data_IF_877941884507
#
_entry.id   IF_877941884507
#
_cell.length_a   1.000
_cell.length_b   1.000
_cell.length_c   1.000
_cell.angle_alpha   90.00
_cell.angle_beta   90.00
_cell.angle_gamma   90.00
#
_symmetry.space_group_name_H-M   'P 1'
#
loop_
_entity.id
_entity.type
_entity.pdbx_description
1 polymer ?
#
# COMPACT_ATOMS: atom_id res chain seq x y z
N UNK A 1 11.68 16.43 -23.09
CA UNK A 1 10.50 16.78 -23.34
C UNK A 1 10.26 18.03 -23.24
N UNK A 2 10.82 18.29 -22.31
CA UNK A 2 11.36 19.91 -21.86
C UNK A 2 11.56 21.20 -23.66
N UNK A 3 12.52 19.94 -24.21
CA UNK A 3 12.70 20.79 -25.64
C UNK A 3 12.26 20.79 -26.39
N UNK A 4 10.95 19.70 -26.66
CA UNK A 4 9.66 19.76 -27.53
C UNK A 4 8.53 20.80 -27.10
N UNK A 5 8.26 21.25 -25.79
CA UNK A 5 7.52 22.36 -25.22
C UNK A 5 8.51 23.42 -25.21
N UNK A 6 9.65 23.29 -25.11
CA UNK A 6 10.46 24.95 -25.50
C UNK A 6 10.73 25.31 -27.49
N UNK A 7 10.81 24.20 -27.97
CA UNK A 7 10.60 24.57 -29.53
C UNK A 7 9.09 24.68 -29.89
N UNK A 8 8.23 23.78 -29.05
CA UNK A 8 6.76 24.37 -29.65
C UNK A 8 6.34 25.92 -29.15
N UNK A 9 6.81 26.43 -28.32
CA UNK A 9 6.81 27.81 -27.49
C UNK A 9 7.79 28.76 -28.12
N UNK A 10 8.70 27.95 -28.46
CA UNK A 10 9.47 29.46 -29.68
C UNK A 10 8.81 29.49 -30.88
N UNK A 11 8.48 27.81 -31.55
CA UNK A 11 8.12 28.67 -33.43
C UNK A 11 6.60 28.82 -33.12
N UNK A 12 5.63 28.22 -32.00
CA UNK A 12 4.66 28.75 -32.21
C UNK A 12 4.13 29.85 -31.59
N UNK A 13 4.59 30.76 -31.14
CA UNK A 13 4.64 31.31 -30.37
C UNK A 13 3.53 31.75 -29.29
N UNK A 14 3.78 30.36 -28.70
CA UNK A 14 2.41 30.14 -27.73
C UNK A 14 2.94 29.54 -26.28
N UNK A 15 2.47 30.24 -25.25
CA UNK A 15 2.90 29.90 -23.85
C UNK A 15 2.22 28.22 -23.87
N UNK A 16 2.94 26.99 -23.51
CA UNK A 16 2.04 26.47 -23.01
C UNK A 16 2.41 25.80 -21.42
N UNK A 17 1.55 25.79 -20.56
CA UNK A 17 1.50 26.21 -18.87
C UNK A 17 1.62 24.79 -19.06
N UNK A 18 2.83 24.29 -18.33
CA UNK A 18 3.42 22.62 -18.02
C UNK A 18 1.89 21.81 -17.76
N UNK A 19 1.44 22.19 -16.17
CA UNK A 19 0.31 21.18 -15.74
C UNK A 19 -1.07 20.99 -16.53
N UNK A 20 -1.28 21.62 -17.58
CA UNK A 20 -2.29 21.62 -18.66
C UNK A 20 -1.75 21.58 -20.09
N UNK A 21 -1.15 20.54 -20.41
CA UNK A 21 -0.77 20.72 -22.15
C UNK A 21 -2.16 19.45 -22.84
N UNK A 22 -2.83 19.97 -23.69
CA UNK A 22 -3.48 19.22 -24.18
C UNK A 22 -3.63 19.63 -25.66
N UNK A 23 -4.22 18.71 -26.66
CA UNK A 23 -4.63 19.15 -27.86
C UNK A 23 -5.13 20.77 -28.34
N UNK A 24 -5.98 20.80 -27.93
CA UNK A 24 -6.69 22.16 -27.80
C UNK A 24 -5.47 23.39 -27.56
N UNK A 25 -4.59 23.42 -26.40
CA UNK A 25 -3.59 24.05 -26.62
C UNK A 25 -2.36 24.30 -26.93
N UNK A 26 -2.25 22.83 -27.68
CA UNK A 26 -1.10 22.91 -28.62
C UNK A 26 -1.79 23.66 -30.11
N UNK A 27 -2.99 23.76 -30.36
CA UNK A 27 -3.35 24.39 -31.49
C UNK A 27 -4.02 25.65 -31.00
N UNK A 28 -3.67 26.00 -29.87
CA UNK A 28 -4.58 27.55 -29.19
C UNK A 28 -6.01 28.03 -29.59
N UNK A 29 -6.63 26.81 -29.21
CA UNK A 29 -7.97 26.65 -29.56
C UNK A 29 -8.86 26.45 -27.76
N UNK A 30 -9.98 26.97 -27.77
CA UNK A 30 -10.43 26.35 -27.01
C UNK A 30 -11.53 25.06 -27.25
N UNK A 31 -11.23 23.87 -25.77
CA UNK A 31 -12.07 23.19 -26.07
C UNK A 31 -13.63 23.29 -26.83
N UNK A 32 -14.17 24.42 -26.74
CA UNK A 32 -15.96 25.04 -27.39
C UNK A 32 -15.87 24.91 -29.04
N UNK A 33 -14.68 24.87 -29.36
CA UNK A 33 -13.98 25.08 -31.08
C UNK A 33 -14.75 24.02 -31.97
N UNK A 34 -15.75 25.16 -32.99
CA UNK A 34 -16.42 24.29 -33.88
C UNK A 34 -15.50 23.02 -35.23
N UNK A 35 -15.48 22.84 -35.79
CA UNK A 35 -15.06 21.41 -36.24
C UNK A 35 -14.73 22.81 -37.80
N UNK A 36 -14.62 23.42 -37.79
CA UNK A 36 -14.26 24.28 -38.81
C UNK A 36 -12.92 25.27 -38.10
N UNK A 37 -13.21 25.66 -37.02
CA UNK A 37 -12.18 26.80 -36.24
C UNK A 37 -11.00 25.43 -36.02
N UNK A 38 -11.48 24.59 -35.74
CA UNK A 38 -10.41 23.21 -35.12
C UNK A 38 -9.66 23.06 -36.65
N UNK A 39 -10.24 22.93 -37.99
CA UNK A 39 -9.03 22.86 -39.25
C UNK A 39 -8.36 23.35 -39.54
N UNK A 40 -8.92 25.22 -39.15
CA UNK A 40 -8.54 26.40 -39.57
C UNK A 40 -6.75 26.20 -38.41
N UNK A 41 -6.80 26.32 -37.56
CA UNK A 41 -6.41 26.10 -36.63
C UNK A 41 -5.41 24.85 -36.76
N UNK A 42 -5.48 24.06 -37.13
CA UNK A 42 -4.31 22.92 -37.71
C UNK A 42 -3.62 22.84 -38.85
N UNK A 43 -4.34 23.73 -39.89
CA UNK A 43 -3.84 24.40 -40.92
C UNK A 43 -2.58 25.43 -40.54
N UNK A 44 -2.82 26.25 -39.57
CA UNK A 44 -2.25 27.55 -39.66
C UNK A 44 -0.89 26.87 -38.70
N UNK A 45 -1.23 26.10 -37.56
CA UNK A 45 -0.42 25.35 -37.08
C UNK A 45 0.88 24.98 -37.68
N UNK A 46 0.38 23.65 -38.59
CA UNK A 46 1.41 23.02 -39.41
C UNK A 46 2.06 24.39 -40.56
N UNK A 47 1.51 25.10 -40.80
CA UNK A 47 2.42 25.96 -41.84
C UNK A 47 3.24 26.82 -41.28
N UNK A 48 3.22 27.30 -39.91
CA UNK A 48 3.98 28.21 -38.81
C UNK A 48 4.73 27.13 -38.12
N UNK A 49 4.60 26.01 -37.83
CA UNK A 49 5.38 24.95 -37.55
C UNK A 49 6.94 24.35 -38.81
N UNK A 50 6.03 24.16 -40.20
CA UNK A 50 7.20 23.78 -40.92
C UNK A 50 7.76 25.15 -41.67
N UNK A 51 7.07 26.29 -41.24
CA UNK A 51 8.50 27.65 -41.80
C UNK A 51 9.41 27.61 -40.70
N UNK A 52 9.31 26.96 -39.46
CA UNK A 52 9.74 27.73 -38.31
C UNK A 52 10.96 26.26 -38.33
N UNK A 53 11.00 24.92 -38.76
CA UNK A 53 11.28 23.66 -39.05
C UNK A 53 12.98 24.03 -39.25
N UNK A 54 13.35 24.72 -39.96
CA UNK A 54 14.47 25.15 -40.75
C UNK A 54 15.67 25.47 -39.56
N UNK A 55 14.70 25.84 -38.71
CA UNK A 55 15.98 26.28 -37.67
C UNK A 55 15.58 25.65 -36.05
N UNK A 56 14.74 24.85 -36.06
CA UNK A 56 14.50 23.53 -34.96
C UNK A 56 15.03 22.77 -34.65
N UNK A 57 15.88 22.03 -33.83
CA UNK A 57 16.38 21.08 -33.60
C UNK A 57 15.82 19.54 -34.23
N UNK A 58 16.49 18.53 -35.05
CA UNK A 58 16.34 17.83 -36.10
C UNK A 58 15.75 16.61 -34.92
N UNK A 59 16.53 16.53 -34.06
CA UNK A 59 15.47 15.41 -32.78
C UNK A 59 13.80 15.92 -32.57
N UNK A 60 13.86 17.08 -32.24
CA UNK A 60 12.68 17.22 -31.43
C UNK A 60 11.55 17.27 -33.10
N UNK A 61 11.94 17.64 -33.70
CA UNK A 61 11.24 17.61 -35.67
C UNK A 61 9.83 16.27 -35.58
N UNK A 62 10.61 15.22 -35.30
CA UNK A 62 9.52 14.15 -35.58
C UNK A 62 8.44 13.94 -34.58
N UNK A 63 8.82 14.69 -33.34
CA UNK A 63 8.07 14.14 -31.85
C UNK A 63 7.10 15.47 -32.24
N UNK A 64 7.22 16.57 -32.36
CA UNK A 64 6.23 17.38 -32.63
C UNK A 64 5.11 17.28 -34.02
N UNK A 65 5.74 16.81 -35.35
CA UNK A 65 4.93 16.19 -36.28
C UNK A 65 4.15 15.18 -35.95
N UNK A 66 4.57 14.38 -34.95
CA UNK A 66 4.00 13.22 -34.47
C UNK A 66 2.32 13.67 -33.26
N UNK A 67 2.74 14.59 -32.47
CA UNK A 67 1.74 15.56 -31.59
C UNK A 67 0.99 16.10 -32.68
N UNK A 68 1.18 17.03 -33.27
CA UNK A 68 0.09 17.74 -34.62
C UNK A 68 -0.69 16.58 -35.04
N UNK A 69 0.17 15.39 -35.80
CA UNK A 69 -0.90 14.47 -36.19
C UNK A 69 -1.89 13.60 -35.19
N UNK A 70 -1.66 13.94 -34.08
CA UNK A 70 -2.46 13.11 -33.33
C UNK A 70 -3.83 13.93 -33.01
N UNK A 71 -3.34 15.36 -32.82
CA UNK A 71 -4.40 16.18 -32.59
C UNK A 71 -5.24 16.39 -33.32
N UNK A 72 -4.57 16.28 -34.81
CA UNK A 72 -5.45 16.25 -36.08
C UNK A 72 -6.51 14.81 -35.82
N UNK A 73 -6.29 14.05 -35.94
CA UNK A 73 -6.91 12.48 -35.69
C UNK A 73 -7.51 12.55 -34.67
N UNK A 74 -7.38 12.81 -33.52
CA UNK A 74 -8.23 12.94 -32.07
C UNK A 74 -9.35 14.46 -32.45
N UNK A 75 -9.04 15.41 -32.41
CA UNK A 75 -9.88 16.76 -32.54
C UNK A 75 -10.63 16.62 -33.88
N UNK A 76 -10.28 16.08 -35.10
CA UNK A 76 -11.15 16.01 -36.79
C UNK A 76 -12.67 15.02 -36.06
N UNK A 77 -12.02 13.78 -36.00
CA UNK A 77 -12.96 12.64 -35.42
C UNK A 77 -13.79 13.16 -34.31
N UNK A 78 -15.49 13.00 -34.52
CA UNK A 78 -16.28 13.65 -33.30
C UNK A 78 -16.09 12.28 -32.39
N UNK A 79 -15.98 11.62 -32.43
CA UNK A 79 -16.18 10.16 -31.48
C UNK A 79 -14.91 10.11 -30.27
N UNK A 80 -13.98 9.92 -31.34
CA UNK A 80 -12.31 10.08 -30.82
C UNK A 80 -12.15 11.76 -29.77
N UNK A 81 -12.88 12.44 -30.64
CA UNK A 81 -13.06 13.86 -29.77
C UNK A 81 -13.86 13.89 -28.33
N UNK A 82 -15.07 13.56 -28.46
CA UNK A 82 -15.78 12.96 -27.19
C UNK A 82 -15.46 12.63 -25.99
N UNK A 83 -14.91 11.12 -26.51
CA UNK A 83 -13.80 10.38 -25.15
C UNK A 83 -12.53 11.23 -25.01
N UNK A 84 -11.92 12.04 -25.90
CA UNK A 84 -10.80 12.94 -25.22
C UNK A 84 -11.35 14.22 -24.31
N UNK A 85 -12.48 14.64 -24.68
CA UNK A 85 -13.61 15.86 -23.74
C UNK A 85 -13.34 14.97 -22.52
N UNK A 86 -14.34 14.12 -22.37
CA UNK A 86 -14.60 13.35 -21.33
C UNK A 86 -12.94 12.84 -20.21
N UNK A 87 -12.45 12.70 -20.93
CA UNK A 87 -10.91 12.22 -20.01
C UNK A 87 -10.31 13.57 -19.36
N UNK A 88 -10.91 14.37 -20.20
CA UNK A 88 -10.17 15.90 -19.89
C UNK A 88 -10.86 16.36 -18.56
N UNK A 89 -12.16 16.12 -18.62
CA UNK A 89 -13.13 16.45 -17.42
C UNK A 89 -12.98 15.75 -16.44
N UNK A 90 -12.55 15.02 -16.56
CA UNK A 90 -12.27 13.78 -15.27
C UNK A 90 -13.32 12.82 -15.20
N UNK A 91 -14.79 13.48 -16.25
CA UNK A 91 -16.03 12.25 -16.29
C UNK A 91 -16.02 10.75 -16.35
N UNK A 92 -14.90 10.40 -16.98
CA UNK A 92 -14.58 8.77 -16.75
C UNK A 92 -14.08 8.55 -15.86
N UNK A 93 -14.48 8.45 -14.67
CA UNK A 93 -13.48 7.73 -13.41
C UNK A 93 -13.20 6.81 -13.32
N UNK A 94 -13.12 5.82 -14.15
CA UNK A 94 -12.11 4.83 -15.07
C UNK A 94 -11.26 5.42 -15.81
N UNK A 95 -9.98 5.56 -15.31
CA UNK A 95 -8.67 5.62 -16.15
C UNK A 95 -8.52 4.14 -16.56
N UNK A 96 -9.39 3.73 -17.45
CA UNK A 96 -9.21 2.79 -18.47
C UNK A 96 -8.36 3.07 -19.29
N UNK A 97 -7.02 3.33 -19.42
CA UNK A 97 -6.28 3.67 -20.63
C UNK A 97 -7.51 4.04 -21.77
N UNK A 98 -6.67 4.88 -22.50
CA UNK A 98 -7.54 5.84 -23.63
C UNK A 98 -7.45 4.81 -24.75
N UNK A 99 -6.09 4.23 -24.67
CA UNK A 99 -5.50 2.92 -25.67
C UNK A 99 -6.70 1.45 -25.39
N UNK A 100 -7.33 1.60 -24.17
CA UNK A 100 -8.27 0.15 -24.27
C UNK A 100 -9.83 1.02 -25.19
N UNK A 101 -10.10 2.36 -25.21
CA UNK A 101 -11.24 2.87 -25.16
C UNK A 101 -11.70 2.15 -27.09
N UNK A 102 -12.74 1.27 -27.30
CA UNK A 102 -12.75 0.93 -28.83
C UNK A 102 -12.90 2.05 -29.71
N UNK A 103 -12.89 3.18 -29.25
CA UNK A 103 -12.26 4.28 -30.33
C UNK A 103 -11.44 4.34 -31.10
N UNK A 104 -10.63 4.02 -29.85
CA UNK A 104 -8.48 3.59 -30.20
C UNK A 104 -8.52 2.15 -30.21
N UNK A 105 -8.26 1.75 -31.24
CA UNK A 105 -8.03 0.21 -31.30
C UNK A 105 -6.55 0.21 -30.85
N UNK A 106 -6.34 -1.18 -30.01
CA UNK A 106 -4.83 -1.02 -29.32
C UNK A 106 -3.10 -1.08 -30.19
N UNK A 107 -3.90 -0.82 -31.92
CA UNK A 107 -2.79 -0.77 -32.87
C UNK A 107 -2.89 0.56 -33.02
N UNK A 108 -3.89 2.01 -32.78
CA UNK A 108 -3.47 2.74 -33.41
C UNK A 108 -2.48 3.75 -32.50
N UNK A 109 -1.08 3.63 -33.31
CA UNK A 109 -0.15 4.57 -33.46
C UNK A 109 -0.22 6.04 -33.05
N UNK A 110 -1.47 6.45 -33.45
CA UNK A 110 -2.18 7.94 -32.92
C UNK A 110 -2.91 7.95 -32.30
N UNK A 111 -3.34 7.11 -30.93
CA UNK A 111 -3.84 7.57 -30.05
C UNK A 111 -3.65 8.98 -28.97
N UNK A 112 -4.69 9.26 -28.63
CA UNK A 112 -4.15 10.80 -28.12
C UNK A 112 -2.93 10.03 -26.91
N UNK A 113 -1.83 10.79 -26.91
CA UNK A 113 -0.88 10.40 -25.55
C UNK A 113 -1.24 10.65 -24.48
N UNK A 114 -1.25 9.45 -23.66
CA UNK A 114 -2.28 9.53 -21.97
C UNK A 114 -1.20 11.12 -21.53
N UNK A 115 -2.28 11.77 -21.01
CA UNK A 115 -1.75 13.02 -20.38
C UNK A 115 -0.95 12.46 -18.89
N UNK A 116 -0.92 11.59 -18.44
CA UNK A 116 0.40 10.54 -17.76
C UNK A 116 1.49 10.43 -17.99
N UNK A 117 1.42 10.28 -19.10
CA UNK A 117 3.13 10.41 -19.99
C UNK A 117 4.10 11.43 -19.83
N UNK A 118 3.28 12.90 -20.04
CA UNK A 118 3.62 14.06 -20.10
C UNK A 118 3.99 14.64 -18.16
N UNK A 119 4.31 13.51 -17.36
CA UNK A 119 4.39 13.74 -16.06
C UNK A 119 5.53 13.41 -15.19
N UNK A 120 6.68 13.08 -16.44
CA UNK A 120 8.11 13.23 -16.02
C UNK A 120 8.81 13.60 -16.84
N UNK A 121 9.51 14.82 -16.54
CA UNK A 121 10.82 14.88 -16.29
C UNK A 121 11.09 16.51 -15.88
N UNK A 122 10.69 16.75 -14.57
CA UNK A 122 11.48 18.17 -13.96
C UNK A 122 13.09 17.79 -13.78
N UNK A 123 13.94 18.65 -14.87
CA UNK A 123 15.21 18.40 -14.70
C UNK A 123 16.40 18.42 -13.38
N UNK A 124 17.76 19.01 -13.41
CA UNK A 124 17.79 19.04 -12.33
C UNK A 124 17.72 20.03 -11.48
N UNK A 125 17.53 19.79 -10.27
CA UNK A 125 17.20 20.81 -9.10
C UNK A 125 17.67 22.22 -9.66
N UNK A 126 17.12 23.06 -8.87
CA UNK A 126 17.44 24.81 -9.31
C UNK A 126 18.55 24.92 -8.22
N UNK A 127 19.73 25.50 -9.04
CA UNK A 127 20.36 26.03 -7.60
C UNK A 127 19.98 26.52 -6.56
N UNK A 128 20.46 26.09 -5.15
CA UNK A 128 19.84 26.78 -4.39
C UNK A 128 20.05 28.45 -3.88
N UNK A 129 19.91 28.78 -3.12
CA UNK A 129 19.52 30.70 -3.26
C UNK A 129 20.93 30.70 -3.02
N UNK A 130 22.25 29.67 -2.45
CA UNK A 130 23.54 29.87 -2.01
C UNK A 130 24.41 29.56 -3.20
N UNK A 131 23.79 28.79 -4.23
CA UNK A 131 24.14 28.41 -5.52
C UNK A 131 23.80 29.74 -6.21
N UNK A 132 22.98 30.31 -6.44
CA UNK A 132 23.00 31.62 -7.38
C UNK A 132 23.01 32.56 -7.17
N UNK A 133 23.45 32.49 -5.52
CA UNK A 133 24.57 33.76 -5.02
C UNK A 133 25.67 33.72 -5.45
N UNK A 134 25.93 32.25 -5.63
CA UNK A 134 27.57 32.25 -5.87
C UNK A 134 27.82 32.46 -7.35
N UNK A 135 27.00 31.95 -8.50
CA UNK A 135 26.96 32.31 -9.35
C UNK A 135 26.64 33.48 -10.03
N UNK A 136 26.10 33.89 -9.41
CA UNK A 136 26.13 35.81 -9.59
C UNK A 136 27.41 36.79 -8.95
N UNK A 137 27.82 35.83 -7.72
CA UNK A 137 29.27 36.54 -7.42
C UNK A 137 30.53 35.94 -8.20
N UNK A 138 30.60 35.10 -9.11
CA UNK A 138 31.04 34.61 -10.28
C UNK A 138 30.92 35.70 -11.61
N UNK A 139 29.49 35.99 -11.52
CA UNK A 139 29.47 36.24 -12.95
C UNK A 139 29.69 37.30 -12.59
N UNK A 140 29.58 38.43 -11.37
CA UNK A 140 30.24 39.75 -11.52
C UNK A 140 32.20 39.91 -11.18
N UNK A 141 32.69 39.10 -11.16
CA UNK A 141 33.98 38.79 -11.20
C UNK A 141 34.03 39.44 -9.90
N UNK A 142 33.58 39.25 -8.70
CA UNK A 142 33.79 39.83 -7.73
C UNK A 142 34.71 39.17 -6.96
N UNK A 143 36.21 39.08 -6.13
CA UNK A 143 37.15 38.54 -5.41
C UNK A 143 36.24 37.75 -4.27
N UNK A 144 36.05 36.46 -3.91
CA UNK A 144 35.54 36.41 -2.83
C UNK A 144 35.86 36.48 -1.39
N UNK A 145 37.54 37.44 -1.51
CA UNK A 145 37.76 38.16 -0.46
C UNK A 145 37.44 39.13 0.25
N UNK A 146 36.76 40.22 -0.73
CA UNK A 146 36.20 41.50 -0.54
C UNK A 146 35.17 41.48 0.38
N UNK A 147 34.43 40.41 0.91
CA UNK A 147 33.46 40.19 1.63
C UNK A 147 33.42 39.88 3.00
N UNK A 148 34.61 40.09 3.41
CA UNK A 148 35.05 39.96 5.15
C UNK A 148 35.01 40.86 6.09
N UNK A 149 35.07 42.32 5.47
CA UNK A 149 35.80 43.33 6.27
C UNK A 149 34.70 44.30 6.98
N UNK A 150 33.47 44.22 6.51
CA UNK A 150 32.19 44.98 7.23
C UNK A 150 31.31 44.62 7.86
N UNK A 151 31.31 43.84 9.15
CA UNK A 151 30.52 43.51 10.13
C UNK A 151 31.08 43.59 11.16
N UNK A 152 31.03 44.86 11.99
CA UNK A 152 31.60 45.43 13.38
C UNK A 152 30.28 44.95 14.10
N UNK A 153 30.51 44.68 15.42
CA UNK A 153 29.28 44.77 16.12
C UNK A 153 28.59 45.69 16.53
N UNK A 154 27.45 46.26 16.90
CA UNK A 154 26.78 47.29 17.06
C UNK A 154 26.80 46.71 18.34
N UNK A 155 27.04 47.06 19.60
CA UNK A 155 26.95 46.86 21.10
C UNK A 155 25.35 47.74 21.47
N UNK A 156 24.77 47.41 21.84
CA UNK A 156 23.46 48.21 22.48
C UNK A 156 23.43 48.30 24.56
N UNK A 157 24.10 50.00 24.35
CA UNK A 157 24.16 50.57 25.95
C UNK A 157 22.82 50.16 26.27
N UNK A 158 22.31 49.07 27.17
CA UNK A 158 20.98 49.26 28.07
C UNK A 158 21.58 49.55 29.23
N UNK A 159 21.46 50.50 30.44
CA UNK A 159 21.29 50.87 31.44
C UNK A 159 19.82 50.97 32.23
N UNK A 160 20.29 48.91 32.73
CA UNK A 160 18.95 48.96 33.66
C UNK A 160 19.14 48.21 34.82
N UNK A 161 18.67 48.54 36.08
CA UNK A 161 18.98 48.01 37.19
C UNK A 161 18.51 46.42 37.46
N UNK A 162 19.24 45.88 37.79
CA UNK A 162 19.20 44.29 38.51
C UNK A 162 18.04 44.06 39.37
N UNK A 163 17.46 43.58 38.81
CA UNK A 163 16.33 42.63 39.51
C UNK A 163 16.03 41.22 40.31
N UNK A 164 16.17 41.02 41.75
CA UNK A 164 16.39 39.62 41.85
C UNK A 164 15.98 38.33 41.35
N UNK A 165 16.22 37.16 40.44
CA UNK A 165 15.88 36.25 39.67
C UNK A 165 15.76 34.86 40.17
N UNK A 166 16.02 34.80 41.65
CA UNK A 166 16.52 34.07 42.45
C UNK A 166 15.55 33.15 42.75
N UNK A 167 13.79 33.49 42.91
CA UNK A 167 12.60 32.84 42.94
C UNK A 167 12.39 31.84 42.18
N UNK A 168 12.28 31.94 40.89
CA UNK A 168 12.05 31.71 39.78
C UNK A 168 12.33 30.07 39.05
N UNK A 169 13.72 30.02 39.53
CA UNK A 169 14.62 28.53 39.13
C UNK A 169 13.97 27.55 40.03
N UNK A 170 13.88 28.29 41.13
CA UNK A 170 13.68 27.06 42.38
C UNK A 170 12.26 26.31 42.09
N UNK A 171 11.43 27.01 41.67
CA UNK A 171 10.07 26.35 41.38
C UNK A 171 9.95 25.24 40.10
N UNK A 172 10.99 25.91 39.04
CA UNK A 172 10.81 25.30 37.57
C UNK A 172 11.88 23.70 38.45
N UNK A 173 12.57 23.74 38.79
CA UNK A 173 13.58 22.78 39.40
C UNK A 173 12.63 21.93 40.11
N UNK A 174 11.85 22.27 41.29
CA UNK A 174 11.10 21.34 42.13
C UNK A 174 9.61 20.66 41.05
N UNK A 175 9.71 20.66 40.07
CA UNK A 175 8.56 20.50 39.24
C UNK A 175 9.14 19.64 38.42
N UNK A 176 10.47 20.04 37.86
CA UNK A 176 11.17 18.76 37.38
C UNK A 176 11.18 17.65 37.75
N UNK A 177 11.57 17.54 39.44
CA UNK A 177 12.10 16.91 40.16
C UNK A 177 10.85 15.43 40.30
N UNK A 178 9.85 16.51 40.66
CA UNK A 178 8.22 15.76 40.59
C UNK A 178 7.76 15.04 39.17
N UNK A 179 8.03 15.76 38.17
CA UNK A 179 7.70 14.81 36.81
C UNK A 179 8.46 13.37 36.61
N UNK A 180 9.55 13.80 37.09
CA UNK A 180 10.96 12.29 37.11
C UNK A 180 10.14 11.20 37.90
N UNK A 181 9.82 11.48 39.22
CA UNK A 181 9.32 10.51 40.38
C UNK A 181 7.94 10.03 39.88
N UNK A 182 6.84 10.84 39.14
CA UNK A 182 5.98 9.74 38.53
C UNK A 182 6.21 9.48 37.65
N UNK A 183 7.01 9.12 36.32
CA UNK A 183 7.92 8.39 35.45
C UNK A 183 8.09 7.06 35.71
N UNK A 184 9.47 7.16 36.91
CA UNK A 184 9.32 5.72 37.79
C UNK A 184 8.15 4.96 38.17
N UNK A 185 7.48 5.55 38.52
CA UNK A 185 6.27 4.82 39.00
C UNK A 185 5.73 4.29 37.92
N UNK A 186 5.38 5.05 36.87
CA UNK A 186 4.29 4.42 35.98
C UNK A 186 5.28 3.16 34.64
N UNK A 187 6.50 3.45 35.21
CA UNK A 187 7.82 2.58 34.36
C UNK A 187 7.05 0.97 34.84
N UNK A 188 7.45 0.91 36.37
CA UNK A 188 7.12 -0.15 37.22
C UNK A 188 5.77 -0.88 36.66
N UNK A 189 4.41 -0.17 36.81
CA UNK A 189 3.11 -0.54 35.94
C UNK A 189 2.95 -1.01 35.03
N UNK A 190 3.76 -0.45 33.82
CA UNK A 190 3.71 -0.78 32.63
C UNK A 190 4.95 -2.10 32.31
N UNK A 191 5.85 -2.71 33.18
CA UNK A 191 6.71 -3.67 33.32
C UNK A 191 5.69 -5.07 33.44
N UNK A 192 4.75 -4.25 34.50
CA UNK A 192 4.04 -5.55 34.86
C UNK A 192 3.18 -6.02 33.85
N UNK A 193 2.57 -5.01 33.08
CA UNK A 193 1.47 -5.54 32.53
C UNK A 193 1.76 -6.28 31.05
N UNK A 194 2.99 -5.54 31.10
CA UNK A 194 3.93 -6.21 29.58
C UNK A 194 4.30 -8.10 29.64
N UNK A 195 4.42 -8.09 31.18
CA UNK A 195 4.81 -9.65 31.59
C UNK A 195 3.76 -10.32 31.77
N UNK A 196 2.31 -9.89 31.97
CA UNK A 196 0.85 -10.50 31.86
C UNK A 196 0.27 -10.82 30.49
N UNK A 197 0.82 -9.45 29.36
CA UNK A 197 0.43 -9.93 28.59
C UNK A 197 1.47 -10.99 27.30
N UNK A 198 2.48 -11.05 27.84
CA UNK A 198 3.40 -11.67 27.30
C UNK A 198 2.97 -13.05 28.12
N UNK A 199 2.86 -13.53 28.91
CA UNK A 199 2.16 -15.10 29.71
C UNK A 199 0.62 -15.44 29.00
N UNK A 200 0.35 -14.60 28.67
CA UNK A 200 -1.49 -14.63 28.16
C UNK A 200 -1.26 -14.97 26.69
N UNK A 201 -0.12 -14.69 25.88
CA UNK A 201 0.12 -14.90 24.51
C UNK A 201 0.77 -16.52 24.73
N UNK A 202 1.62 -16.71 24.99
CA UNK A 202 2.52 -18.16 25.29
C UNK A 202 1.40 -18.76 25.98
N UNK A 203 0.63 -18.98 26.57
CA UNK A 203 -0.88 -19.80 27.15
C UNK A 203 -1.68 -20.12 25.75
N UNK A 204 -1.61 -19.18 25.15
CA UNK A 204 -2.63 -18.86 23.59
C UNK A 204 -1.98 -20.12 22.72
N UNK A 205 -0.82 -19.40 22.66
CA UNK A 205 -0.06 -20.14 22.18
C UNK A 205 0.39 -22.02 21.89
N UNK A 206 0.42 -21.71 23.02
CA UNK A 206 0.33 -23.40 24.05
C UNK A 206 -0.91 -24.22 23.69
N UNK A 207 -1.88 -23.63 23.91
CA UNK A 207 -3.37 -24.29 23.80
C UNK A 207 -3.47 -24.53 22.64
N UNK A 208 -3.08 -23.63 21.68
CA UNK A 208 -3.17 -23.87 19.88
C UNK A 208 -2.61 -25.17 19.47
N UNK A 209 -1.41 -24.69 19.79
CA UNK A 209 -0.18 -26.11 19.62
C UNK A 209 -0.99 -27.71 20.01
N UNK A 210 -1.57 -27.59 21.19
CA UNK A 210 -2.32 -29.13 21.42
C UNK A 210 -3.59 -29.14 20.94
N UNK A 211 -4.05 -28.23 20.71
CA UNK A 211 -5.05 -28.36 19.98
C UNK A 211 -5.50 -28.56 18.56
N UNK A 212 -3.99 -28.41 17.88
CA UNK A 212 -3.48 -28.73 16.58
C UNK A 212 -2.99 -30.47 16.63
N UNK A 213 -2.23 -30.33 17.66
CA UNK A 213 -1.85 -31.91 17.76
C UNK A 213 -3.12 -33.02 17.71
N UNK A 214 -3.87 -32.81 18.30
CA UNK A 214 -5.63 -33.64 18.57
C UNK A 214 -5.86 -33.78 16.98
N UNK A 215 -5.98 -32.83 16.49
CA UNK A 215 -6.40 -32.91 14.50
C UNK A 215 -5.46 -33.78 13.89
N UNK A 216 -4.03 -34.04 14.49
CA UNK A 216 -3.31 -34.59 13.67
C UNK A 216 -3.48 -35.99 13.63
N UNK A 217 -2.93 -36.20 15.33
CA UNK A 217 -3.97 -37.99 16.06
C UNK A 217 -4.98 -38.30 14.99
N UNK A 218 -5.94 -37.44 15.22
CA UNK A 218 -7.81 -37.77 14.90
C UNK A 218 -7.86 -38.09 13.29
N UNK A 219 -6.38 -37.07 12.66
CA UNK A 219 -6.72 -37.43 11.11
C UNK A 219 -5.87 -38.50 10.46
N UNK A 220 -5.02 -39.11 11.63
CA UNK A 220 -4.07 -39.94 11.29
C UNK A 220 -5.01 -41.58 11.25
N UNK A 221 -5.80 -40.77 12.14
CA UNK A 221 -6.86 -42.74 12.85
C UNK A 221 -8.05 -42.64 11.61
N UNK A 222 -8.48 -41.55 10.76
CA UNK A 222 -9.27 -41.70 9.84
C UNK A 222 -8.63 -41.94 9.08
N UNK A 223 -7.20 -42.15 8.44
CA UNK A 223 -6.62 -42.52 7.18
C UNK A 223 -6.38 -44.04 7.29
N UNK A 224 -5.95 -44.15 8.45
CA UNK A 224 -5.64 -45.91 9.16
C UNK A 224 -7.51 -46.72 8.80
N UNK A 225 -7.93 -45.94 8.84
CA UNK A 225 -9.69 -46.84 9.24
C UNK A 225 -10.30 -46.37 7.55
N UNK A 226 -9.79 -45.85 6.57
CA UNK A 226 -10.17 -45.57 5.17
C UNK A 226 -9.22 -46.77 4.62
N UNK A 227 -8.11 -47.00 4.69
CA UNK A 227 -6.76 -47.96 3.90
C UNK A 227 -7.14 -49.40 4.75
N UNK A 228 -7.54 -49.54 5.94
CA UNK A 228 -8.64 -50.55 6.21
C UNK A 228 -9.79 -51.37 5.70
N UNK A 229 -10.84 -50.53 4.51
CA UNK A 229 -11.83 -50.61 4.06
C UNK A 229 -11.72 -51.20 2.73
N UNK A 230 -10.75 -49.89 2.11
CA UNK A 230 -9.84 -50.28 0.39
C UNK A 230 -9.34 -51.34 0.45
N UNK A 231 -8.66 -52.07 1.59
CA UNK A 231 -8.16 -53.73 1.36
C UNK A 231 -8.65 -54.70 0.72
N UNK A 232 -10.16 -54.37 1.47
CA UNK A 232 -11.16 -55.22 1.50
C UNK A 232 -11.71 -56.00 0.15
N UNK A 233 -11.85 -54.96 -0.68
CA UNK A 233 -12.23 -55.10 -2.04
C UNK A 233 -11.25 -55.38 -3.32
N UNK A 234 -10.04 -55.28 -2.68
CA UNK A 234 -9.16 -55.41 -4.02
C UNK A 234 -8.57 -57.38 -3.87
N UNK A 235 -9.43 -57.96 -3.07
CA UNK A 235 -9.33 -59.52 -2.70
C UNK A 235 -10.15 -60.82 -4.14
N UNK A 236 -10.77 -59.86 -4.93
CA UNK A 236 -11.73 -60.66 -5.89
C UNK A 236 -11.58 -60.42 -7.35
N UNK A 237 -10.86 -60.15 -7.96
CA UNK A 237 -10.47 -59.28 -9.20
C UNK A 237 -9.41 -60.48 -9.86
N UNK A 238 -9.69 -61.96 -10.23
CA UNK A 238 -8.55 -63.12 -10.88
C UNK A 238 -8.48 -62.09 -12.15
N UNK A 239 -6.85 -62.15 -12.36
CA UNK A 239 -6.34 -62.51 -13.96
C UNK A 239 -6.80 -63.34 -14.58
N UNK A 240 -6.33 -63.02 -15.77
CA UNK A 240 -5.10 -62.50 -16.88
C UNK A 240 -6.21 -62.59 -18.85
N UNK A 241 -5.37 -61.69 -19.33
CA UNK A 241 -4.76 -61.90 -20.48
C UNK A 241 -4.09 -61.04 -21.12
N UNK A 242 -2.77 -61.53 -22.05
CA UNK A 242 -1.79 -60.93 -22.50
C UNK A 242 -2.08 -59.90 -24.13
N UNK A 243 -0.91 -58.95 -24.18
CA UNK A 243 -0.25 -59.05 -25.98
C UNK A 243 0.66 -57.87 -25.88
N UNK A 244 1.80 -57.85 -26.22
CA UNK A 244 3.08 -57.49 -27.18
C UNK A 244 3.07 -56.42 -27.73
N UNK A 245 3.98 -55.50 -28.07
CA UNK A 245 5.45 -55.08 -28.83
C UNK A 245 4.61 -53.38 -29.32
N UNK A 246 5.31 -52.81 -29.31
CA UNK A 246 6.66 -52.85 -30.20
C UNK A 246 7.71 -50.88 -29.89
N UNK A 247 8.99 -51.56 -30.00
CA UNK A 247 9.82 -51.01 -30.89
C UNK A 247 9.79 -49.56 -30.83
N UNK A 248 10.90 -49.00 -31.16
CA UNK A 248 12.76 -48.55 -31.00
C UNK A 248 13.15 -47.28 -31.71
N UNK A 249 14.43 -46.93 -30.95
CA UNK A 249 15.78 -46.03 -31.31
C UNK A 249 14.83 -44.70 -31.86
N UNK A 250 16.18 -43.66 -31.23
CA UNK A 250 16.37 -42.49 -31.69
C UNK A 250 17.18 -41.77 -30.50
N UNK A 251 18.56 -41.65 -30.09
CA UNK A 251 19.50 -41.46 -30.42
C UNK A 251 19.41 -39.44 -30.58
N UNK A 252 20.81 -38.68 -30.26
CA UNK A 252 21.77 -38.19 -29.21
C UNK A 252 21.91 -37.15 -29.49
N UNK A 253 21.78 -36.35 -27.87
CA UNK A 253 22.76 -35.07 -27.91
C UNK A 253 23.31 -34.67 -26.40
N UNK A 254 24.39 -35.63 -26.10
CA UNK A 254 25.33 -34.72 -24.91
C UNK A 254 25.99 -33.55 -25.27
N UNK A 255 25.32 -32.37 -24.41
CA UNK A 255 25.73 -31.54 -24.33
C UNK A 255 26.63 -31.16 -22.90
N UNK A 256 27.88 -31.39 -22.87
CA UNK A 256 28.82 -31.24 -21.58
C UNK A 256 28.82 -29.81 -21.16
N UNK A 257 28.32 -30.34 -19.50
CA UNK A 257 28.44 -29.05 -18.61
C UNK A 257 29.89 -29.01 -17.88
N UNK A 258 30.37 -27.74 -17.68
CA UNK A 258 31.94 -27.59 -17.70
C UNK A 258 31.68 -27.82 -15.01
N UNK A 259 32.49 -28.78 -15.25
CA UNK A 259 32.21 -28.43 -13.01
C UNK A 259 33.18 -27.37 -12.68
N UNK A 260 32.21 -26.79 -12.03
CA UNK A 260 32.99 -26.22 -11.37
C UNK A 260 33.39 -26.64 -9.24
N UNK A 261 34.30 -26.37 -8.91
CA UNK A 261 35.13 -26.90 -8.25
C UNK A 261 34.72 -26.39 -6.70
N UNK A 262 34.48 -26.94 -5.85
CA UNK A 262 33.69 -26.56 -4.15
C UNK A 262 34.73 -26.84 -3.26
N UNK A 263 35.52 -25.96 -3.02
CA UNK A 263 36.43 -25.79 -1.93
C UNK A 263 35.66 -26.79 -0.54
N UNK A 264 36.30 -27.70 0.46
CA UNK A 264 36.65 -28.51 1.67
C UNK A 264 36.70 -27.36 2.47
N UNK A 265 35.95 -27.54 3.25
CA UNK A 265 36.09 -27.08 4.81
C UNK A 265 36.18 -28.71 6.20
N UNK A 266 36.62 -28.16 7.07
CA UNK A 266 37.05 -28.96 7.81
C UNK A 266 36.08 -30.01 8.79
N UNK A 267 36.54 -31.01 9.01
CA UNK A 267 35.93 -32.29 9.83
C UNK A 267 36.22 -31.58 11.39
N UNK A 268 35.12 -31.30 12.44
CA UNK A 268 35.30 -31.79 13.69
C UNK A 268 34.54 -32.74 14.02
N UNK A 269 34.87 -33.13 15.31
CA UNK A 269 34.41 -34.44 15.92
C UNK A 269 33.78 -34.72 17.20
N UNK A 270 33.29 -35.93 16.98
CA UNK A 270 33.09 -36.47 17.57
C UNK A 270 31.77 -36.25 19.54
N UNK A 271 30.64 -36.77 19.26
CA UNK A 271 30.17 -38.14 20.57
C UNK A 271 30.46 -37.04 21.61
N UNK A 272 29.52 -37.16 22.55
CA UNK A 272 28.76 -39.24 23.13
C UNK A 272 27.70 -38.71 23.49
N UNK A 273 26.80 -40.51 23.01
CA UNK A 273 26.22 -41.54 23.59
C UNK A 273 25.40 -41.03 25.09
N UNK A 274 24.32 -41.47 24.89
CA UNK A 274 23.21 -42.29 26.10
C UNK A 274 21.93 -42.64 25.26
N UNK A 275 21.24 -43.93 24.84
CA UNK A 275 21.72 -44.77 25.66
C UNK A 275 20.56 -45.05 27.21
N UNK A 276 18.90 -45.14 26.48
CA UNK A 276 18.29 -45.99 27.56
C UNK A 276 16.89 -46.22 27.15
N UNK A 277 16.56 -47.67 26.90
CA UNK A 277 15.17 -47.89 26.94
C UNK A 277 14.96 -48.43 28.59
N UNK A 278 13.62 -48.45 28.45
CA UNK A 278 12.35 -49.76 28.58
C UNK A 278 11.73 -49.74 27.48
N UNK A 279 11.17 -50.25 26.87
CA UNK A 279 10.19 -51.88 26.80
C UNK A 279 9.05 -52.18 27.68
N UNK A 280 8.13 -51.64 27.46
CA UNK A 280 7.02 -52.22 28.05
C UNK A 280 5.60 -52.62 26.96
N UNK A 281 5.25 -53.94 27.02
CA UNK A 281 4.65 -54.62 26.43
C UNK A 281 3.18 -54.38 26.89
N UNK A 282 2.26 -53.67 26.24
CA UNK A 282 1.09 -54.55 26.96
C UNK A 282 -0.46 -54.47 25.83
N UNK A 283 -0.38 -55.82 25.85
CA UNK A 283 -1.25 -56.67 25.18
C UNK A 283 -2.76 -56.57 26.02
N UNK A 284 -3.50 -55.61 25.23
CA UNK A 284 -4.55 -55.08 25.42
C UNK A 284 -5.67 -56.32 24.31
N UNK A 285 -6.33 -57.50 24.58
CA UNK A 285 -7.36 -58.27 23.87
C UNK A 285 -8.59 -56.81 23.74
N UNK A 286 -9.26 -57.92 22.35
CA UNK A 286 -10.26 -57.08 22.07
C UNK A 286 -11.78 -57.09 22.78
N UNK A 287 -11.80 -56.50 23.20
CA UNK A 287 -13.22 -56.48 24.09
C UNK A 287 -14.50 -56.99 22.69
N UNK A 288 -15.50 -57.78 22.22
CA UNK A 288 -16.14 -57.85 21.41
C UNK A 288 -17.33 -56.67 21.67
N UNK A 289 -17.20 -55.36 21.41
CA UNK A 289 -18.11 -54.36 21.85
C UNK A 289 -20.17 -54.54 21.24
N UNK A 290 -20.41 -55.10 22.11
CA UNK A 290 -21.89 -55.30 21.80
C UNK A 290 -22.70 -54.17 20.92
N UNK A 291 -23.40 -54.58 20.01
CA UNK A 291 -24.12 -53.12 19.16
C UNK A 291 -24.77 -52.20 19.83
N UNK A 292 -24.42 -51.22 20.16
CA UNK A 292 -24.91 -49.69 20.30
C UNK A 292 -25.58 -49.26 19.41
N UNK A 293 -27.56 -49.23 19.46
CA UNK A 293 -28.12 -49.03 19.07
C UNK A 293 -27.86 -47.61 18.64
N UNK A 294 -28.05 -47.60 17.40
CA UNK A 294 -28.01 -46.01 16.58
C UNK A 294 -29.17 -45.15 17.32
N UNK A 295 -28.86 -43.82 18.34
CA UNK A 295 -29.58 -43.15 18.22
C UNK A 295 -29.96 -42.49 17.40
N UNK A 296 -30.67 -42.36 16.71
CA UNK A 296 -31.07 -41.37 15.80
C UNK A 296 -31.14 -39.73 16.16
N UNK A 297 -30.01 -38.99 15.31
CA UNK A 297 -30.08 -37.61 15.75
C UNK A 297 -31.37 -37.14 16.31
N UNK A 298 -31.57 -36.33 17.11
CA UNK A 298 -33.01 -35.21 17.73
C UNK A 298 -32.40 -34.54 16.65
N UNK A 299 -33.61 -34.07 15.65
CA UNK A 299 -33.15 -33.00 14.84
C UNK A 299 -34.31 -32.48 15.59
N UNK A 300 -33.89 -31.79 16.47
CA UNK A 300 -34.15 -30.69 17.18
C UNK A 300 -34.16 -29.49 16.18
N UNK A 301 -35.21 -28.46 15.58
CA UNK A 301 -35.15 -27.60 14.51
C UNK A 301 -34.25 -26.28 15.17
N UNK A 302 -33.11 -26.35 14.58
CA UNK A 302 -32.52 -25.30 14.96
C UNK A 302 -33.09 -24.09 14.71
N UNK A 303 -33.44 -23.43 15.40
CA UNK A 303 -34.25 -21.91 15.10
C UNK A 303 -33.59 -21.04 13.65
N UNK A 304 -34.34 -21.14 13.07
CA UNK A 304 -34.21 -20.40 11.88
C UNK A 304 -33.68 -19.01 12.10
N UNK A 305 -32.32 -18.54 11.70
CA UNK A 305 -31.85 -17.17 12.20
C UNK A 305 -32.38 -15.83 11.31
N UNK A 306 -33.17 -14.52 11.84
CA UNK A 306 -33.67 -13.52 11.42
C UNK A 306 -32.25 -12.99 10.29
N UNK A 307 -31.98 -13.52 8.84
CA UNK A 307 -31.26 -12.72 7.91
C UNK A 307 -31.74 -11.23 8.52
N UNK A 308 -32.31 -10.54 8.73
CA UNK A 308 -32.53 -9.26 8.72
C UNK A 308 -31.52 -8.33 10.00
N UNK A 309 -31.75 -9.50 10.85
CA UNK A 309 -30.85 -8.66 11.99
C UNK A 309 -29.31 -9.02 12.06
N UNK A 310 -29.27 -9.96 11.33
CA UNK A 310 -27.92 -10.05 11.14
C UNK A 310 -27.79 -8.99 9.46
N UNK A 311 -27.97 -8.74 8.83
CA UNK A 311 -28.07 -7.64 8.17
C UNK A 311 -28.05 -5.97 8.70
N UNK A 312 -28.30 -6.26 9.28
CA UNK A 312 -28.50 -4.85 11.15
C UNK A 312 -27.65 -4.65 11.63
N UNK A 313 -26.75 -6.04 12.42
CA UNK A 313 -25.93 -5.96 12.81
C UNK A 313 -24.62 -5.82 12.13
N UNK A 314 -24.32 -6.15 10.72
CA UNK A 314 -23.16 -5.98 9.89
C UNK A 314 -23.17 -4.00 9.56
N UNK A 315 -24.46 -4.10 9.43
CA UNK A 315 -23.93 -2.41 8.63
C UNK A 315 -23.47 -1.88 10.47
N UNK A 316 -24.12 -1.98 11.21
CA UNK A 316 -23.94 -1.19 12.81
C UNK A 316 -22.35 -1.44 12.56
N UNK A 317 -21.71 -2.63 12.47
CA UNK A 317 -20.60 -3.36 12.34
C UNK A 317 -19.45 -2.02 11.51
N UNK A 318 -19.91 -2.69 10.28
CA UNK A 318 -19.35 -1.48 9.21
C UNK A 318 -19.10 0.29 9.42
N UNK A 319 -20.27 0.67 10.38
CA UNK A 319 -20.42 2.09 10.72
C UNK A 319 -19.87 2.14 11.80
N UNK A 320 -19.39 1.48 12.70
CA UNK A 320 -18.65 1.48 13.84
C UNK A 320 -16.94 1.48 13.55
N UNK A 321 -16.87 0.38 12.24
CA UNK A 321 -15.30 0.84 12.14
C UNK A 321 -14.92 2.12 11.00
N UNK A 322 -16.01 3.05 10.59
CA UNK A 322 -15.73 4.56 9.61
C UNK A 322 -15.47 5.06 10.82
N UNK A 323 -16.07 5.44 12.20
CA UNK A 323 -16.21 6.02 13.71
C UNK A 323 -14.91 5.56 14.00
N UNK A 324 -14.29 4.33 13.93
CA UNK A 324 -13.00 3.77 14.55
C UNK A 324 -13.62 3.48 16.08
N UNK A 325 -15.03 2.84 16.02
CA UNK A 325 -15.26 2.79 17.81
C UNK A 325 -14.93 0.86 17.64
N UNK A 326 -14.15 0.53 18.20
CA UNK A 326 -13.45 -0.81 18.13
C UNK A 326 -14.18 -1.75 18.88
N UNK A 327 -14.96 -0.99 20.00
CA UNK A 327 -15.95 -1.69 20.56
C UNK A 327 -17.36 -1.95 20.73
N UNK A 328 -17.55 -1.05 20.05
CA UNK A 328 -18.94 -1.36 19.55
C UNK A 328 -18.72 -2.21 17.90
N UNK A 329 -17.54 -2.32 17.34
CA UNK A 329 -17.57 -2.68 16.01
C UNK A 329 -17.42 -4.46 16.87
N UNK A 330 -16.77 -4.87 17.30
CA UNK A 330 -16.53 -6.15 17.98
C UNK A 330 -18.14 -7.00 18.50
N UNK A 331 -18.52 -6.16 19.46
CA UNK A 331 -20.22 -6.49 19.93
C UNK A 331 -20.90 -6.94 18.63
N UNK A 332 -20.98 -5.57 17.81
CA UNK A 332 -22.20 -6.19 16.52
C UNK A 332 -21.38 -6.82 15.37
N UNK A 333 -20.11 -7.48 15.84
CA UNK A 333 -19.72 -8.71 14.98
C UNK A 333 -20.04 -10.03 16.14
N UNK A 334 -19.97 -9.84 16.63
CA UNK A 334 -20.58 -11.11 17.56
C UNK A 334 -21.85 -11.17 17.61
N UNK A 335 -23.03 -9.88 17.46
CA UNK A 335 -24.06 -10.09 17.59
C UNK A 335 -24.28 -10.99 16.13
N UNK A 336 -23.72 -10.53 15.00
CA UNK A 336 -23.85 -11.29 13.68
C UNK A 336 -23.42 -12.55 13.68
N UNK A 337 -22.23 -13.08 14.64
CA UNK A 337 -22.24 -14.51 14.49
C UNK A 337 -23.44 -15.25 14.93
N UNK A 338 -23.80 -14.92 15.68
CA UNK A 338 -25.25 -15.61 16.56
C UNK A 338 -26.48 -15.64 15.51
N UNK A 339 -26.42 -14.95 14.40
CA UNK A 339 -27.24 -14.39 13.77
C UNK A 339 -27.14 -15.22 12.02
N UNK A 340 -25.69 -15.50 11.91
CA UNK A 340 -25.09 -15.80 10.28
C UNK A 340 -25.63 -17.23 10.40
N UNK A 341 -26.48 -17.56 9.51
CA UNK A 341 -26.92 -19.11 9.13
C UNK A 341 -26.33 -19.51 7.72
N UNK A 342 -26.45 -18.70 6.69
CA UNK A 342 -25.33 -18.92 5.05
C UNK A 342 -24.20 -18.98 5.34
N UNK A 343 -23.65 -19.69 4.78
CA UNK A 343 -22.21 -20.30 4.07
C UNK A 343 -21.91 -18.52 3.63
N UNK A 344 -22.86 -17.83 2.93
CA UNK A 344 -22.46 -16.44 2.06
C UNK A 344 -22.39 -15.35 3.13
N UNK A 345 -23.31 -15.46 4.21
CA UNK A 345 -22.88 -14.49 5.28
C UNK A 345 -22.10 -14.79 6.48
N UNK A 346 -21.81 -15.94 6.47
CA UNK A 346 -20.43 -16.14 7.37
C UNK A 346 -19.10 -15.83 6.24
N UNK A 347 -19.44 -15.78 5.12
CA UNK A 347 -18.43 -15.47 4.13
C UNK A 347 -17.77 -13.61 4.28
N UNK A 348 -19.23 -13.01 4.22
CA UNK A 348 -19.05 -11.47 4.19
C UNK A 348 -18.76 -10.75 5.62
N UNK A 349 -18.85 -11.81 7.09
CA UNK A 349 -18.89 -11.35 7.75
C UNK A 349 -17.78 -11.43 8.18
N UNK A 350 -17.03 -12.66 7.66
CA UNK A 350 -15.33 -13.10 7.56
C UNK A 350 -14.50 -11.64 7.32
N UNK A 351 -14.90 -11.33 5.35
CA UNK A 351 -14.43 -10.51 5.13
C UNK A 351 -14.16 -8.92 6.07
N UNK A 352 -15.73 -8.82 6.51
CA UNK A 352 -15.64 -7.60 7.42
C UNK A 352 -14.76 -7.43 8.48
N UNK A 353 -14.73 -8.46 9.58
CA UNK A 353 -13.73 -8.86 10.50
C UNK A 353 -12.30 -8.46 10.21
N UNK A 354 -11.49 -9.28 9.38
CA UNK A 354 -10.67 -9.27 8.78
C UNK A 354 -10.23 -7.97 7.81
N UNK A 355 -11.37 -7.13 7.50
CA UNK A 355 -10.85 -5.75 6.73
C UNK A 355 -11.06 -4.66 8.37
N UNK A 356 -11.63 -5.01 9.55
CA UNK A 356 -11.16 -4.79 11.03
C UNK A 356 -10.35 -4.68 11.24
N UNK A 357 -9.53 -5.63 11.64
CA UNK A 357 -7.88 -5.96 12.37
C UNK A 357 -7.19 -5.39 11.35
N UNK A 358 -7.31 -5.35 9.74
CA UNK A 358 -6.44 -4.81 8.99
C UNK A 358 -6.27 -3.36 9.15
N UNK A 359 -7.31 -2.59 9.38
CA UNK A 359 -8.14 -1.07 9.92
C UNK A 359 -6.89 -0.88 10.93
N UNK A 360 -6.98 -1.58 12.16
CA UNK A 360 -6.31 -1.28 13.41
C UNK A 360 -5.07 -1.70 13.56
N UNK A 361 -4.22 -2.46 13.03
CA UNK A 361 -3.04 -2.64 12.15
C UNK A 361 -2.26 -1.49 11.44
N UNK A 362 -3.24 -0.73 10.86
CA UNK A 362 -2.68 1.02 10.44
C UNK A 362 -2.92 2.15 11.35
N UNK A 363 -3.76 2.00 12.28
CA UNK A 363 -4.13 2.73 13.37
C UNK A 363 -2.92 2.74 14.34
N UNK A 364 -2.86 1.32 14.57
CA UNK A 364 -1.77 1.29 15.63
C UNK A 364 -0.50 1.83 15.29
N UNK A 365 -0.16 1.76 13.65
CA UNK A 365 1.07 2.00 13.44
C UNK A 365 0.93 3.64 13.09
N UNK A 366 0.05 4.07 12.95
CA UNK A 366 -0.24 5.70 13.32
C UNK A 366 -0.06 6.47 14.60
N UNK A 367 -0.10 5.53 15.76
CA UNK A 367 0.00 5.46 16.98
C UNK A 367 1.54 5.52 17.38
N UNK A 368 1.69 4.42 17.07
CA UNK A 368 3.25 4.14 17.05
C UNK A 368 4.27 5.19 16.55
N UNK A 369 4.28 5.58 15.25
CA UNK A 369 4.84 6.53 14.95
C UNK A 369 4.48 8.17 15.47
N UNK A 370 3.41 8.17 15.82
CA UNK A 370 3.68 9.51 16.66
C UNK A 370 4.94 9.23 18.12
N UNK A 371 4.88 8.17 18.67
CA UNK A 371 5.77 7.91 19.54
C UNK A 371 7.48 8.10 19.23
N UNK A 372 7.38 7.19 17.53
CA UNK A 372 8.67 6.88 17.78
C UNK A 372 9.27 8.42 17.38
N UNK A 373 8.80 9.86 16.54
CA UNK A 373 9.04 10.84 15.50
C UNK A 373 9.39 11.67 17.03
N UNK A 374 10.16 12.18 16.41
CA UNK A 374 11.01 13.71 17.04
C UNK A 374 10.88 15.06 15.95
N UNK A 375 10.80 16.37 16.71
CA UNK A 375 11.19 17.56 15.70
C UNK A 375 12.47 17.30 15.05
N UNK A 376 12.39 17.75 14.01
CA UNK A 376 13.58 17.60 12.83
C UNK A 376 13.82 16.25 12.19
N UNK A 377 12.92 15.03 11.96
CA UNK A 377 12.84 14.33 11.47
C UNK A 377 12.51 14.56 10.01
N UNK A 378 12.45 13.82 9.16
CA UNK A 378 12.16 13.99 7.41
C UNK A 378 11.50 12.50 7.15
N UNK A 379 10.25 13.45 6.64
CA UNK A 379 9.45 12.77 5.56
C UNK A 379 9.60 12.48 5.05
N UNK A 380 9.27 11.39 3.48
CA UNK A 380 9.30 11.43 1.94
C UNK A 380 7.95 11.55 1.61
N UNK A 381 7.07 12.05 1.70
CA UNK A 381 5.88 11.93 1.06
C UNK A 381 5.93 12.41 -0.79
N UNK A 382 5.45 11.05 -1.49
CA UNK A 382 5.67 10.71 -2.35
C UNK A 382 7.65 11.93 -3.15
N UNK A 383 7.19 12.40 -4.07
CA UNK A 383 8.92 13.13 -4.83
C UNK A 383 9.00 14.85 -3.62
N UNK A 384 7.95 14.45 -2.55
CA UNK A 384 8.51 15.45 -1.74
C UNK A 384 8.84 15.32 -0.26
N UNK A 385 10.12 16.14 0.07
CA UNK A 385 10.49 15.93 1.61
C UNK A 385 10.17 17.05 2.03
N UNK A 386 9.48 16.29 3.72
CA UNK A 386 8.61 17.27 5.09
C UNK A 386 9.68 17.01 5.77
N UNK A 387 9.85 18.15 6.47
CA UNK A 387 10.38 18.10 7.82
C UNK A 387 9.46 18.05 8.95
N UNK A 388 9.46 17.58 10.04
CA UNK A 388 8.69 17.24 11.04
C UNK A 388 9.32 18.45 12.25
N UNK A 389 8.72 19.43 12.09
CA UNK A 389 9.07 20.74 13.33
C UNK A 389 9.03 20.07 14.88
N UNK A 390 7.36 19.70 15.17
CA UNK A 390 6.85 19.13 16.43
C UNK A 390 6.21 18.57 16.29
N UNK A 391 5.76 17.48 17.25
CA UNK A 391 4.97 16.26 17.40
C UNK A 391 4.69 16.60 18.82
N UNK A 392 3.13 16.94 18.99
CA UNK A 392 2.17 17.10 20.28
C UNK A 392 1.57 15.95 20.73
N UNK A 393 0.30 15.76 21.20
CA UNK A 393 -0.52 14.82 21.83
C UNK A 393 -1.87 14.66 20.52
N UNK A 394 -2.20 15.98 20.64
CA UNK A 394 -3.04 16.36 19.56
C UNK A 394 -2.83 16.94 18.52
N UNK A 395 -1.61 17.57 18.20
CA UNK A 395 -1.15 17.69 16.26
C UNK A 395 0.05 18.00 15.98
N UNK A 396 0.75 17.19 15.21
CA UNK A 396 1.78 17.51 14.35
C UNK A 396 1.78 18.29 13.70
N UNK A 397 3.15 19.62 13.93
CA UNK A 397 3.78 20.24 12.72
C UNK A 397 4.71 19.98 12.21
N UNK A 398 4.31 20.45 10.75
CA UNK A 398 5.35 20.21 9.67
C UNK A 398 5.88 21.07 8.68
N UNK A 399 6.94 21.33 7.87
CA UNK A 399 7.65 22.38 7.71
C UNK A 399 7.30 21.53 6.07
N UNK A 400 6.72 22.70 5.21
CA UNK A 400 6.72 21.70 3.64
C UNK A 400 6.84 23.39 2.80
N UNK A 401 7.98 23.30 2.04
CA UNK A 401 8.61 24.39 1.14
C UNK A 401 8.85 25.74 2.10
N UNK A 402 9.40 25.49 3.26
CA UNK A 402 9.87 26.83 4.09
C UNK A 402 8.56 27.31 5.01
N UNK A 403 7.56 26.59 5.02
CA UNK A 403 6.07 27.14 5.66
C UNK A 403 5.97 26.14 6.34
N UNK A 404 5.49 26.60 8.02
CA UNK A 404 5.24 25.59 9.11
C UNK A 404 3.61 25.12 8.93
N UNK A 405 3.14 23.98 8.55
CA UNK A 405 1.97 23.75 8.74
C UNK A 405 1.16 22.62 9.77
N UNK A 406 -0.13 22.92 9.97
CA UNK A 406 -0.10 22.38 12.13
C UNK A 406 -1.34 21.00 11.10
N UNK A 407 -1.23 20.07 11.80
CA UNK A 407 -2.01 19.22 11.36
C UNK A 407 -2.98 18.08 12.65
N UNK A 408 -4.16 18.36 13.27
CA UNK A 408 -4.46 17.31 13.93
C UNK A 408 -4.20 15.86 13.36
N UNK A 409 -3.91 14.98 14.11
CA UNK A 409 -3.97 13.65 14.66
C UNK A 409 -4.88 12.93 13.86
N UNK A 410 -6.23 13.23 13.77
CA UNK A 410 -8.04 12.75 13.27
C UNK A 410 -7.58 13.39 11.96
N UNK A 411 -7.03 14.15 11.48
CA UNK A 411 -7.41 15.57 10.52
C UNK A 411 -6.13 15.59 9.35
N UNK A 412 -5.24 14.16 9.49
CA UNK A 412 -4.60 13.95 8.41
C UNK A 412 -4.55 14.13 7.11
N UNK A 413 -3.53 15.12 6.21
CA UNK A 413 -3.64 14.95 4.84
C UNK A 413 -3.07 13.40 4.32
N UNK A 414 -3.66 13.01 3.13
CA UNK A 414 -3.54 11.24 3.50
C UNK A 414 -1.73 10.93 3.07
N UNK A 415 -1.59 11.72 2.07
CA UNK A 415 -0.25 11.53 2.17
C UNK A 415 1.20 11.23 2.73
N UNK A 416 0.82 12.62 4.51
CA UNK A 416 1.58 12.06 5.33
C UNK A 416 1.65 11.16 6.21
N UNK A 417 -0.26 10.52 6.43
CA UNK A 417 -0.73 9.44 7.28
C UNK A 417 -0.02 8.03 6.65
N UNK A 418 0.05 8.18 5.08
CA UNK A 418 0.53 6.77 4.70
C UNK A 418 2.32 6.90 5.05
N UNK A 419 2.85 7.95 5.00
CA UNK A 419 4.02 8.32 5.34
C UNK A 419 4.52 7.62 6.56
N UNK A 420 3.92 8.19 7.46
CA UNK A 420 3.96 7.82 9.03
C UNK A 420 3.48 6.87 9.31
N UNK A 421 2.22 5.71 8.65
CA UNK A 421 2.73 4.32 8.48
C UNK A 421 3.32 3.30 8.27
N UNK A 422 4.23 4.11 6.93
CA UNK A 422 5.35 3.04 6.52
C UNK A 422 6.88 3.16 7.25
N UNK A 423 6.92 3.95 8.23
CA UNK A 423 7.99 4.12 8.93
C UNK A 423 7.80 3.21 10.27
N UNK A 424 6.75 2.20 10.25
CA UNK A 424 6.08 1.25 11.09
C UNK A 424 6.02 -0.08 10.15
N UNK A 425 5.22 0.28 9.23
CA UNK A 425 4.82 -1.13 8.47
C UNK A 425 6.17 -1.69 7.32
N UNK A 426 5.94 -2.61 6.87
CA UNK A 426 6.91 -3.28 5.99
C UNK A 426 6.13 -2.88 5.24
N UNK A 427 7.20 -2.73 3.37
CA UNK A 427 6.62 -2.63 2.10
C UNK A 427 6.32 -4.27 1.86
N UNK A 428 7.24 -5.23 2.02
CA UNK A 428 6.91 -6.25 1.55
C UNK A 428 5.71 -7.55 2.28
N UNK A 429 6.15 -6.97 3.67
CA UNK A 429 4.51 -7.83 4.20
C UNK A 429 3.01 -7.41 3.53
N UNK A 430 2.35 -8.72 3.41
CA UNK A 430 1.34 -8.71 2.95
C UNK A 430 0.14 -8.26 3.77
N UNK A 431 0.01 -8.25 4.99
CA UNK A 431 -1.05 -7.59 5.92
C UNK A 431 -0.06 -6.22 6.20
N UNK A 432 0.70 -5.25 6.03
CA UNK A 432 1.39 -4.57 6.50
C UNK A 432 0.56 -3.32 5.09
N UNK A 433 1.00 -4.42 3.88
CA UNK A 433 0.06 -3.56 2.43
C UNK A 433 -1.38 -3.74 2.62
N UNK A 434 -2.00 -4.46 3.08
CA UNK A 434 -3.68 -4.70 3.00
C UNK A 434 -3.91 -3.85 4.38
N UNK A 435 -3.47 -3.07 5.07
CA UNK A 435 -3.57 -2.84 5.93
C UNK A 435 -3.49 -0.98 5.47
N UNK A 436 -2.51 -0.86 4.95
CA UNK A 436 -2.62 0.40 4.01
C UNK A 436 -3.90 0.73 2.69
N UNK A 437 -4.25 -0.58 2.41
CA UNK A 437 -4.98 -0.15 1.90
C UNK A 437 -6.47 0.34 2.37
N UNK A 438 -6.84 -0.67 2.99
CA UNK A 438 -7.93 -0.76 4.10
C UNK A 438 -7.55 1.11 4.78
N UNK A 439 -6.86 1.30 5.44
CA UNK A 439 -6.61 2.72 6.00
C UNK A 439 -7.00 4.02 5.06
N UNK A 440 -6.62 4.01 3.92
CA UNK A 440 -7.04 4.65 2.40
C UNK A 440 -8.50 4.50 2.20
N UNK A 441 -8.74 3.57 2.15
CA UNK A 441 -10.40 2.97 1.30
C UNK A 441 -11.13 3.83 2.45
N UNK A 442 -10.80 3.36 3.86
CA UNK A 442 -11.89 4.26 5.04
C UNK A 442 -11.89 5.43 5.28
N UNK A 443 -10.92 6.22 4.95
CA UNK A 443 -10.22 7.51 5.27
C UNK A 443 -11.57 8.13 5.17
N UNK A 444 -12.13 9.30 5.62
CA UNK A 444 -13.17 10.27 5.73
C UNK A 444 -12.29 11.58 4.23
N UNK A 445 -10.65 11.70 4.33
CA UNK A 445 -10.13 12.64 3.59
C UNK A 445 -10.42 11.35 2.18
N UNK A 446 -10.91 10.82 1.59
CA UNK A 446 -10.49 9.98 0.71
C UNK A 446 -11.28 10.65 -0.73
N UNK A 447 -10.23 10.43 -1.51
CA UNK A 447 -10.86 11.19 -3.07
C UNK A 447 -10.00 9.87 -4.11
N UNK A 448 -10.30 10.38 -5.23
CA UNK A 448 -10.91 9.27 -6.12
C UNK A 448 -9.23 8.96 -6.82
N UNK A 449 -8.04 9.88 -6.24
CA UNK A 449 -6.79 10.13 -6.83
C UNK A 449 -5.68 8.63 -5.98
N UNK A 450 -6.48 8.10 -5.15
CA UNK A 450 -5.97 7.26 -4.23
C UNK A 450 -6.34 6.19 -4.96
N UNK A 451 -7.56 5.73 -5.37
CA UNK A 451 -8.21 4.69 -5.97
C UNK A 451 -7.84 3.30 -6.70
N UNK A 452 -7.08 4.06 -7.79
CA UNK A 452 -5.94 3.30 -7.97
C UNK A 452 -4.54 2.50 -7.65
N UNK A 453 -4.27 3.68 -6.36
CA UNK A 453 -3.32 3.00 -4.98
C UNK A 453 -4.08 1.59 -4.03
N UNK A 454 -4.80 1.90 -3.86
CA UNK A 454 -5.83 1.48 -2.88
C UNK A 454 -6.13 -0.15 -3.97
N UNK A 455 -6.32 -0.16 -4.58
CA UNK A 455 -6.55 -1.55 -5.96
C UNK A 455 -4.95 -1.73 -5.91
N UNK A 456 -3.68 -1.65 -6.37
CA UNK A 456 -2.43 -1.75 -6.15
C UNK A 456 -1.87 -2.33 -4.92
N UNK A 457 -2.21 -1.43 -4.05
CA UNK A 457 -2.09 -1.88 -2.56
C UNK A 457 -2.73 -3.71 -2.28
N UNK A 458 -4.18 -3.46 -2.83
CA UNK A 458 -4.78 -4.80 -2.50
C UNK A 458 -3.88 -5.92 -3.26
N UNK A 459 -4.08 -5.77 -4.60
CA UNK A 459 -3.11 -6.62 -5.33
C UNK A 459 -2.28 -7.31 -4.94
N UNK A 460 -1.08 -6.31 -4.63
CA UNK A 460 0.43 -6.35 -4.09
C UNK A 460 0.02 -7.56 -2.93
N UNK A 461 -1.08 -7.34 -1.95
CA UNK A 461 -1.27 -7.71 -1.03
C UNK A 461 -2.17 -9.30 -0.77
N UNK A 462 -2.48 -9.28 -2.27
CA UNK A 462 -3.21 -10.72 -2.69
C UNK A 462 -1.69 -11.66 -2.62
N UNK A 463 -2.42 -13.16 -2.69
CA UNK A 463 -1.48 -14.09 -2.98
C UNK A 463 -0.39 -14.73 -1.70
N UNK A 464 0.05 -13.90 -0.90
CA UNK A 464 1.31 -13.92 0.31
C UNK A 464 0.40 -13.75 1.85
N UNK A 465 0.52 -14.90 2.46
CA UNK A 465 -0.12 -15.15 3.77
C UNK A 465 -1.74 -15.08 4.03
N UNK A 466 -2.46 -14.76 4.82
CA UNK A 466 -3.62 -15.06 5.50
C UNK A 466 -4.62 -13.86 4.91
N UNK A 467 -3.87 -13.13 3.63
CA UNK A 467 -5.06 -11.92 3.38
C UNK A 467 -5.76 -12.54 2.43
N UNK A 468 -7.38 -12.27 2.46
CA UNK A 468 -8.28 -12.77 1.48
C UNK A 468 -7.94 -12.05 -0.19
N UNK A 469 -8.76 -12.53 -1.31
CA UNK A 469 -8.52 -12.11 -1.97
C UNK A 469 -9.47 -11.80 -2.70
N UNK A 470 -10.81 -11.71 -2.01
CA UNK A 470 -11.95 -11.07 -2.14
C UNK A 470 -12.44 -10.06 -1.06
N UNK A 471 -11.52 -9.65 -0.06
CA UNK A 471 -11.28 -8.71 0.84
C UNK A 471 -11.75 -7.61 0.25
N UNK A 472 -11.27 -6.91 -0.84
CA UNK A 472 -12.02 -5.59 -1.51
C UNK A 472 -13.20 -4.93 -1.50
N UNK A 473 -13.95 -6.73 -1.59
CA UNK A 473 -15.59 -6.77 -1.24
C UNK A 473 -16.20 -6.10 -0.53
N UNK A 474 -15.55 -6.61 0.67
CA UNK A 474 -16.06 -5.95 2.28
C UNK A 474 -16.76 -4.55 1.86
N UNK A 475 -15.73 -3.37 1.46
CA UNK A 475 -15.75 -1.88 0.91
C UNK A 475 -17.36 -1.56 0.45
N UNK A 476 -17.48 -2.63 -0.67
CA UNK A 476 -18.68 -2.56 -1.04
C UNK A 476 -20.25 -3.60 -1.10
N UNK A 477 -19.83 -4.27 0.06
CA UNK A 477 -20.61 -5.03 0.74
C UNK A 477 -21.65 -4.19 1.27
N UNK A 478 -23.11 -4.27 0.97
CA UNK A 478 -24.06 -4.10 1.07
C UNK A 478 -25.53 -4.38 2.37
N UNK A 479 -24.76 -5.88 2.75
CA UNK A 479 -25.37 -6.98 3.82
C UNK A 479 -26.91 -6.72 3.53
N UNK A 480 -27.68 -7.76 3.00
CA UNK A 480 -28.70 -7.56 2.48
C UNK A 480 -29.16 -8.58 2.29
#
# INVERSE_FOLDING_TARGET
>A
MNDVLEAIEQNLGRRLVGDSFNHYSLLGITPRADAEEIRRAIRETVNLWNAASSKTNPMVLPKVTQLLKQAQTTLLDEHKRTVYDAALLGALSTRRSLTNNPAYPPDDTLAPFEPASFRVLRGKPLPSAEERWQELIREMGVPASALKTHLAPIEPSYDGAPQPQSSRESLANQRIIQIRKKRKRQERIWAGSFMFLAASILGFAAYNYFNSQQKIVDSNRNERNKNLIDSRDLRNQDSPASTEDNKKLGADEEVQSPALEMPELPALAREPKAESTPADASTNEPIPSKPMAVQAPSSDPVPLADPKAWAIAMRAAKESLYKNDWDSFGKKMEEAITVASTPEQMDQQKRLDQLGQLYKIAQDALQQSKSKMRGADSLQIGKNRVSIVEVRDDVIIVRTSGTNQSYAWGSLPMGLALALCDLVLSDSDPADLAARAVYLALSPSRNDLYDAKIAELFERSVGKGKIRKDLAQALTDTYE
#
